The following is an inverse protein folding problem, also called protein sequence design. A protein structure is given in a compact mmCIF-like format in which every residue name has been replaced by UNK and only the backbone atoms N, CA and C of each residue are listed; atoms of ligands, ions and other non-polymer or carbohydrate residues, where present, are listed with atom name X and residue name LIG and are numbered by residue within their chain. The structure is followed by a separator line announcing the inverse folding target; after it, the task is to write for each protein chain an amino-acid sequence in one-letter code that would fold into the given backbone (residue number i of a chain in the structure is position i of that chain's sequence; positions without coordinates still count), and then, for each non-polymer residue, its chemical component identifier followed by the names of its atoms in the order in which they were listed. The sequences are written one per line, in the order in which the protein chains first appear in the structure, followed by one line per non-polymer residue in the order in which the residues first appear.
data_IF_760583035109
#
_entry.id   IF_760583035109
#
_cell.length_a   1.000
_cell.length_b   1.000
_cell.length_c   1.000
_cell.angle_alpha   90.00
_cell.angle_beta   90.00
_cell.angle_gamma   90.00
#
_symmetry.space_group_name_H-M   'P 1'
#
loop_
_entity.id
_entity.type
_entity.pdbx_description
1 polymer ?
#
# COMPACT_ATOMS: atom_id res chain seq x y z
N UNK A 1 -32.82 -0.81 -4.62
CA UNK A 1 -32.14 0.07 -3.32
C UNK A 1 -30.67 -0.27 -3.59
N UNK A 2 -30.11 1.03 -3.79
CA UNK A 2 -28.60 0.84 -4.04
C UNK A 2 -27.98 0.93 -2.99
N UNK A 3 -27.61 -0.25 -2.16
CA UNK A 3 -26.50 -0.36 -0.65
C UNK A 3 -25.35 0.58 -1.33
N UNK A 4 -25.09 1.66 -0.43
CA UNK A 4 -24.43 2.46 -1.01
C UNK A 4 -23.24 1.91 0.16
N UNK A 5 -21.88 1.32 -0.63
CA UNK A 5 -20.56 0.85 -0.11
C UNK A 5 -20.27 1.60 1.05
N UNK A 6 -20.12 1.03 2.23
CA UNK A 6 -19.73 1.69 3.13
C UNK A 6 -19.06 1.51 4.09
N UNK A 7 -17.53 1.08 3.37
CA UNK A 7 -16.10 0.27 2.99
C UNK A 7 -16.47 -0.99 3.76
N UNK A 8 -15.30 -1.50 3.77
CA UNK A 8 -14.84 -2.78 4.25
C UNK A 8 -14.94 -3.15 6.06
N UNK A 9 -15.22 -4.84 6.03
CA UNK A 9 -15.71 -5.05 7.31
C UNK A 9 -13.99 -5.48 7.66
N UNK A 10 -13.80 -5.54 9.09
CA UNK A 10 -12.17 -5.68 9.24
C UNK A 10 -12.69 -6.88 9.75
N UNK A 11 -11.90 -8.33 9.55
CA UNK A 11 -12.06 -9.76 10.35
C UNK A 11 -11.45 -10.06 11.68
N UNK A 12 -12.33 -10.36 12.15
CA UNK A 12 -12.94 -10.92 13.62
C UNK A 12 -11.48 -11.67 14.04
N UNK A 13 -10.77 -11.41 14.75
CA UNK A 13 -9.95 -12.08 15.18
C UNK A 13 -8.03 -11.84 15.48
N UNK A 14 -8.00 -10.54 14.86
CA UNK A 14 -7.10 -9.80 14.53
C UNK A 14 -7.04 -8.22 15.27
N UNK A 15 -6.20 -7.19 15.53
CA UNK A 15 -6.02 -5.96 16.14
C UNK A 15 -5.51 -5.20 14.52
N UNK A 16 -6.33 -4.21 14.74
CA UNK A 16 -6.34 -3.13 13.48
C UNK A 16 -6.49 -2.34 13.91
N UNK A 17 -5.37 -1.07 13.74
CA UNK A 17 -5.09 -0.18 14.32
C UNK A 17 -4.26 0.72 12.83
N UNK A 18 -4.65 2.38 13.20
CA UNK A 18 -4.17 3.02 12.17
C UNK A 18 -3.44 4.02 13.09
N UNK A 19 -1.59 4.54 12.44
CA UNK A 19 -0.76 4.91 12.89
C UNK A 19 -0.79 5.48 11.75
N UNK A 20 0.34 7.00 12.55
CA UNK A 20 0.76 8.22 11.83
C UNK A 20 1.81 7.45 11.09
N UNK A 21 2.25 7.86 10.09
CA UNK A 21 3.49 7.64 9.41
C UNK A 21 4.59 8.28 9.30
N UNK A 22 4.51 9.30 10.28
CA UNK A 22 6.09 9.25 10.83
C UNK A 22 6.55 9.96 12.26
N UNK A 23 5.14 9.34 12.72
CA UNK A 23 5.34 9.20 14.40
C UNK A 23 4.99 7.99 14.57
N UNK A 24 5.49 7.56 15.70
CA UNK A 24 5.14 6.26 16.25
C UNK A 24 3.77 6.16 17.49
N UNK A 25 2.79 6.60 16.51
CA UNK A 25 1.31 7.21 17.32
C UNK A 25 0.49 6.40 16.64
N UNK A 26 -0.74 5.98 17.75
CA UNK A 26 -1.99 5.26 17.08
C UNK A 26 -2.63 6.81 17.10
N UNK A 27 -3.53 6.94 15.67
CA UNK A 27 -4.16 7.63 15.38
C UNK A 27 -5.84 7.79 15.92
N UNK A 28 -6.14 8.58 16.30
CA UNK A 28 -7.36 8.88 17.08
C UNK A 28 -8.37 8.26 15.39
N UNK A 29 -9.94 8.52 16.11
CA UNK A 29 -11.19 8.00 15.26
C UNK A 29 -11.19 8.76 14.26
N UNK A 30 -11.15 8.78 12.64
CA UNK A 30 -11.44 8.92 11.68
C UNK A 30 -10.29 10.48 11.13
N UNK A 31 -8.64 9.72 11.21
CA UNK A 31 -7.87 10.24 11.03
C UNK A 31 -7.60 9.49 10.26
N UNK A 32 -6.69 9.92 8.69
CA UNK A 32 -5.84 9.02 7.84
C UNK A 32 -4.61 8.47 8.03
N UNK A 33 -4.28 6.94 7.99
CA UNK A 33 -3.18 6.71 8.51
C UNK A 33 -2.60 4.96 7.94
N UNK A 34 -1.28 4.63 8.33
CA UNK A 34 -0.91 3.55 8.13
C UNK A 34 -2.03 2.47 8.99
N UNK A 35 -2.61 1.26 8.05
CA UNK A 35 -2.79 -0.27 8.63
C UNK A 35 -2.00 -0.50 9.04
N UNK A 36 -2.11 -0.77 10.24
CA UNK A 36 -1.60 -1.45 11.19
C UNK A 36 -1.93 -3.07 11.37
N UNK A 37 -1.48 -4.03 11.56
CA UNK A 37 -2.64 -5.28 11.86
C UNK A 37 -1.27 -6.61 13.16
N UNK A 38 -2.13 -6.84 13.91
CA UNK A 38 -1.36 -7.52 14.63
C UNK A 38 -2.80 -8.41 14.51
N UNK A 39 -2.50 -9.93 14.28
CA UNK A 39 -2.58 -11.37 13.78
C UNK A 39 -2.49 -12.56 14.66
N UNK A 40 -3.82 -13.00 15.55
CA UNK A 40 -3.35 -13.73 17.11
C UNK A 40 -3.48 -15.29 16.03
N UNK A 41 -2.72 -15.54 14.86
CA UNK A 41 -3.04 -17.09 14.24
C UNK A 41 -1.39 -17.12 15.36
N UNK A 42 -1.54 -19.11 15.45
CA UNK A 42 -0.29 -19.56 16.24
C UNK A 42 0.50 -19.55 15.58
N UNK A 43 0.26 -20.13 14.01
CA UNK A 43 1.02 -20.84 12.93
C UNK A 43 1.66 -19.91 11.89
N UNK A 44 0.93 -18.22 12.62
CA UNK A 44 1.33 -17.27 11.39
C UNK A 44 1.08 -15.68 12.41
N UNK A 45 1.91 -15.95 13.55
CA UNK A 45 1.96 -14.42 14.12
C UNK A 45 2.49 -12.96 13.77
N UNK A 46 1.93 -12.19 13.38
CA UNK A 46 2.23 -10.78 12.86
C UNK A 46 1.90 -9.76 14.40
N UNK A 47 2.79 -8.81 14.52
CA UNK A 47 2.73 -7.88 15.57
C UNK A 47 3.02 -6.83 14.95
N UNK A 48 2.00 -6.21 15.12
CA UNK A 48 2.52 -4.40 14.53
C UNK A 48 2.62 -4.64 13.37
N UNK A 49 2.29 -5.35 12.31
CA UNK A 49 2.82 -5.03 11.02
C UNK A 49 1.81 -4.09 10.50
N UNK A 50 3.26 -2.94 9.74
CA UNK A 50 2.75 -2.30 8.95
C UNK A 50 2.47 -2.58 7.47
N UNK A 51 1.30 -2.59 6.87
CA UNK A 51 0.66 -3.20 5.63
C UNK A 51 1.40 -2.08 4.44
N UNK A 52 1.64 -0.87 4.94
CA UNK A 52 1.87 0.11 3.83
C UNK A 52 1.02 0.82 3.00
N UNK A 53 -0.36 0.88 3.80
CA UNK A 53 -1.30 0.58 3.64
C UNK A 53 -2.50 1.90 3.87
N UNK A 54 -2.93 3.00 3.53
CA UNK A 54 -3.32 4.30 3.97
C UNK A 54 -5.13 3.78 4.24
N UNK A 55 -5.82 4.38 4.85
CA UNK A 55 -7.04 3.78 5.43
C UNK A 55 -7.65 5.01 6.77
N UNK A 56 -8.42 5.21 6.73
CA UNK A 56 -9.73 5.57 7.83
C UNK A 56 -10.35 4.76 8.76
N UNK A 57 -10.58 4.82 9.37
CA UNK A 57 -11.69 3.67 10.26
C UNK A 57 -12.97 4.22 10.26
N UNK A 58 -14.08 3.54 9.67
CA UNK A 58 -15.67 4.28 9.62
C UNK A 58 -15.91 3.61 10.38
N UNK A 59 -16.90 4.08 11.61
CA UNK A 59 -17.53 3.50 12.78
C UNK A 59 -18.85 3.38 12.80
N UNK A 60 -19.04 4.14 12.19
CA UNK A 60 -20.82 3.76 11.64
C UNK A 60 -21.46 2.68 11.50
N UNK A 61 -22.50 2.54 12.34
CA UNK A 61 -23.14 1.21 11.98
C UNK A 61 -23.73 0.56 10.22
N UNK A 62 -23.04 -0.38 10.01
CA UNK A 62 -23.10 -1.01 8.75
C UNK A 62 -24.84 -1.51 8.81
N UNK A 63 -25.65 -1.49 7.70
CA UNK A 63 -26.67 -1.54 7.15
C UNK A 63 -26.75 -3.29 6.62
N UNK A 64 -25.66 -4.14 6.91
CA UNK A 64 -25.72 -5.32 7.10
C UNK A 64 -25.78 -6.12 8.09
N UNK A 65 -25.67 -5.39 9.00
CA UNK A 65 -26.09 -5.91 10.38
C UNK A 65 -25.05 -6.12 11.09
N UNK A 66 -23.43 -6.66 10.82
CA UNK A 66 -22.21 -6.70 10.89
C UNK A 66 -21.92 -5.72 12.03
N UNK A 67 -21.39 -5.89 13.29
CA UNK A 67 -20.90 -4.91 14.51
C UNK A 67 -19.54 -3.95 14.33
N UNK A 68 -18.79 -5.11 13.42
CA UNK A 68 -17.64 -4.78 12.99
C UNK A 68 -16.96 -3.56 12.24
N UNK A 69 -15.92 -3.22 12.56
CA UNK A 69 -15.38 -1.90 12.77
C UNK A 69 -15.36 -1.97 11.05
N UNK A 70 -15.11 -0.55 10.29
CA UNK A 70 -14.76 -0.72 8.45
C UNK A 70 -13.96 0.14 8.53
N UNK A 71 -13.36 0.03 7.39
CA UNK A 71 -12.31 0.96 6.92
C UNK A 71 -12.91 1.34 5.60
N UNK A 72 -13.31 2.73 4.87
CA UNK A 72 -13.43 3.39 4.28
C UNK A 72 -13.12 2.87 2.88
N UNK A 73 -11.88 1.67 2.87
CA UNK A 73 -11.29 2.06 1.67
C UNK A 73 -9.62 1.93 1.58
N UNK A 74 -9.40 1.79 0.55
CA UNK A 74 -7.71 2.32 0.56
C UNK A 74 -7.93 3.79 -0.21
N UNK A 75 -6.57 4.68 0.74
CA UNK A 75 -6.62 5.73 0.62
C UNK A 75 -5.36 6.10 -0.23
N UNK A 76 -4.29 5.56 -0.38
CA UNK A 76 -2.65 5.70 -1.05
C UNK A 76 -1.62 4.82 -0.18
N UNK A 77 -0.65 4.63 -0.57
CA UNK A 77 0.19 3.77 -0.24
C UNK A 77 1.11 4.22 0.89
N UNK A 78 2.22 4.02 1.65
CA UNK A 78 3.29 4.48 2.78
C UNK A 78 3.83 4.37 1.44
N UNK A 79 5.36 5.06 1.49
CA UNK A 79 6.28 4.82 0.24
C UNK A 79 6.44 4.90 -0.87
N UNK A 80 7.15 4.50 -1.43
CA UNK A 80 7.62 4.74 -2.60
C UNK A 80 6.72 3.47 -3.65
N UNK A 81 6.81 2.46 -2.93
CA UNK A 81 5.98 1.08 -3.35
C UNK A 81 4.89 1.68 -4.64
N UNK A 82 4.95 0.79 -5.86
CA UNK A 82 4.07 1.23 -6.66
C UNK A 82 3.59 0.10 -7.60
N UNK A 83 2.18 -0.56 -7.51
CA UNK A 83 1.63 -1.70 -7.78
C UNK A 83 1.32 -1.37 -9.65
N UNK A 84 1.85 -2.59 -10.17
CA UNK A 84 1.77 -2.86 -11.64
C UNK A 84 1.82 -4.30 -11.82
N UNK A 85 0.73 -3.94 -12.77
CA UNK A 85 -0.57 -5.70 -12.77
C UNK A 85 -0.62 -6.40 -12.03
N UNK A 86 -0.97 -5.83 -10.53
CA UNK A 86 -1.45 -6.51 -9.67
C UNK A 86 -0.13 -6.81 -8.59
N UNK A 87 0.87 -6.28 -8.35
CA UNK A 87 2.10 -6.90 -8.53
C UNK A 87 2.85 -5.30 -7.87
N UNK A 88 3.44 -5.35 -6.20
CA UNK A 88 4.47 -4.33 -5.76
C UNK A 88 5.90 -4.44 -6.75
N UNK A 89 6.36 -3.23 -7.26
CA UNK A 89 7.18 -3.03 -7.24
C UNK A 89 7.85 -1.81 -6.51
N UNK A 90 9.07 -2.27 -5.79
CA UNK A 90 9.76 -1.66 -4.97
C UNK A 90 10.80 -0.70 -5.74
N UNK A 91 11.31 0.69 -5.51
CA UNK A 91 12.40 1.36 -6.09
C UNK A 91 13.44 0.47 -5.87
N UNK A 92 13.71 0.18 -4.64
CA UNK A 92 14.89 -1.06 -4.87
C UNK A 92 15.41 -2.02 -5.46
N UNK A 93 14.25 -2.34 -6.12
CA UNK A 93 14.55 -3.66 -7.27
C UNK A 93 14.91 -3.13 -8.08
N UNK A 94 14.10 -1.90 -8.41
CA UNK A 94 14.80 -1.32 -9.82
C UNK A 94 16.08 -0.82 -9.52
N UNK A 95 16.59 -0.21 -8.38
CA UNK A 95 18.44 0.29 -8.16
C UNK A 95 18.90 -1.17 -8.44
N UNK A 96 18.76 -2.01 -7.91
CA UNK A 96 19.54 -3.43 -7.68
C UNK A 96 19.43 -4.02 -8.98
N UNK A 97 18.21 -3.59 -9.76
CA UNK A 97 18.23 -4.38 -11.42
C UNK A 97 19.63 -3.11 -12.65
N UNK A 98 19.38 -1.99 -12.40
CA UNK A 98 19.96 -0.68 -12.80
C UNK A 98 21.74 -0.83 -12.88
N UNK A 99 22.31 -1.34 -10.99
CA UNK A 99 23.31 -1.46 -10.61
C UNK A 99 24.11 -2.76 -11.29
N UNK A 100 23.69 -3.71 -11.86
CA UNK A 100 24.31 -4.84 -12.59
C UNK A 100 24.67 -4.31 -13.84
N UNK A 101 24.33 -3.17 -14.33
CA UNK A 101 25.06 -2.51 -15.86
C UNK A 101 26.07 -1.12 -15.17
N UNK A 102 27.19 -1.20 -15.43
CA UNK A 102 28.20 -0.35 -15.13
C UNK A 102 27.95 0.72 -16.16
N UNK A 103 27.09 0.25 -17.79
CA UNK A 103 27.30 1.30 -18.22
C UNK A 103 26.08 2.13 -18.01
N UNK A 104 25.32 2.01 -17.22
CA UNK A 104 24.11 2.70 -16.86
C UNK A 104 24.72 3.84 -15.80
N UNK A 105 24.65 5.14 -16.18
CA UNK A 105 25.04 6.19 -15.67
C UNK A 105 23.71 7.02 -14.89
N UNK A 106 22.57 7.68 -15.37
CA UNK A 106 21.20 7.41 -14.59
C UNK A 106 19.82 6.66 -15.55
N UNK A 107 19.05 6.58 -14.32
CA UNK A 107 17.81 6.00 -14.74
C UNK A 107 16.35 6.94 -14.04
N UNK A 108 15.21 6.96 -15.15
CA UNK A 108 13.89 7.83 -14.59
C UNK A 108 13.20 6.37 -14.69
N UNK A 109 12.23 6.26 -13.89
CA UNK A 109 10.75 5.19 -13.94
C UNK A 109 9.92 6.22 -13.33
N UNK A 110 8.13 5.30 -14.63
CA UNK A 110 7.07 5.51 -14.61
C UNK A 110 6.45 4.88 -15.07
N UNK A 111 5.08 5.17 -14.45
CA UNK A 111 3.92 4.23 -14.49
C UNK A 111 2.65 5.17 -14.96
N UNK A 112 2.54 4.68 -15.95
CA UNK A 112 0.97 4.94 -16.38
C UNK A 112 -0.01 4.01 -16.58
N UNK A 113 -1.48 4.40 -16.77
CA UNK A 113 -2.36 3.47 -16.88
C UNK A 113 -3.57 3.53 -18.37
N UNK A 114 -3.94 2.33 -19.72
CA UNK A 114 -4.25 2.79 -20.52
C UNK A 114 -4.94 1.64 -20.53
N UNK A 115 -6.36 1.81 -20.66
CA UNK A 115 -7.42 0.93 -21.15
C UNK A 115 -7.46 0.11 -19.82
N UNK A 116 -7.33 0.32 -18.30
CA UNK A 116 -7.08 -0.38 -17.16
C UNK A 116 -5.91 -1.53 -16.75
N UNK A 117 -4.92 -1.11 -18.38
CA UNK A 117 -3.80 -2.09 -18.32
C UNK A 117 -2.26 -0.82 -17.58
N UNK A 118 -1.74 -1.65 -16.72
CA UNK A 118 -0.83 -0.95 -16.11
C UNK A 118 0.59 -1.17 -16.88
N UNK A 119 1.44 -0.14 -17.37
CA UNK A 119 2.14 -0.04 -18.18
C UNK A 119 3.47 0.98 -17.11
N UNK A 120 4.69 0.02 -17.01
CA UNK A 120 5.50 0.36 -16.32
C UNK A 120 6.76 1.11 -17.92
N UNK A 121 7.44 2.63 -17.70
CA UNK A 121 8.02 3.03 -18.85
C UNK A 121 9.41 3.38 -18.11
N UNK A 122 10.01 3.23 -18.66
CA UNK A 122 11.62 3.39 -17.85
C UNK A 122 12.58 4.48 -19.20
N UNK A 123 13.28 5.48 -18.57
CA UNK A 123 14.33 5.84 -19.38
C UNK A 123 15.90 5.78 -18.92
N UNK A 124 16.86 5.30 -19.49
CA UNK A 124 17.97 5.27 -18.71
C UNK A 124 19.36 5.86 -19.57
N UNK A 125 19.79 6.53 -19.36
CA UNK A 125 21.02 7.34 -20.06
C UNK A 125 22.25 6.18 -19.87
N UNK A 126 22.83 5.92 -20.77
CA UNK A 126 24.21 5.41 -20.72
C UNK A 126 25.69 6.24 -20.59
N UNK A 127 26.36 5.92 -20.03
CA UNK A 127 27.83 5.88 -19.86
C UNK A 127 28.49 6.50 -21.47
N UNK A 128 29.04 7.82 -21.03
CA UNK A 128 29.89 8.20 -22.05
C UNK A 128 30.75 6.89 -22.85
N UNK A 129 30.74 6.76 -23.79
CA UNK A 129 31.48 5.63 -24.56
C UNK A 129 31.27 4.43 -24.15
N UNK A 130 29.53 4.50 -23.93
CA UNK A 130 28.81 3.00 -24.31
C UNK A 130 27.91 3.18 -25.72
N UNK A 131 28.35 2.12 -26.45
CA UNK A 131 27.76 1.78 -27.56
C UNK A 131 26.84 0.96 -27.45
#
# INVERSE_FOLDING_TARGET
MSVKRGGWHLPEGGLIQIWDINTDRHLPRGETGEIVVTLFNPDYALVRFGMGDLSTPNLKPCPCGRSSARLIGWQGRVGDAVRVRGMFLHPRQLHDLMRRSDEISCWQTWMTRQRYIDHLAMQVLLSPGTT
#
